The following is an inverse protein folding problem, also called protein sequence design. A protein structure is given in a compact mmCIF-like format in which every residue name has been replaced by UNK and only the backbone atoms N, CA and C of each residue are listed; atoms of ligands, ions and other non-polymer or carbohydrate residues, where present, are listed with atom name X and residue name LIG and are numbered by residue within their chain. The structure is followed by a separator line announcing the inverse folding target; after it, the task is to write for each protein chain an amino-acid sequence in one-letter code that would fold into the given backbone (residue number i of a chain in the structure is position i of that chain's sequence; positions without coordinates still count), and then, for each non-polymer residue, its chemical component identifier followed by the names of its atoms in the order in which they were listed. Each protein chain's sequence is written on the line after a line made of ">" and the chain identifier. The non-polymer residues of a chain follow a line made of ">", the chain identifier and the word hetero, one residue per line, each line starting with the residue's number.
data_IF_511035200292
#
_entry.id   IF_511035200292
#
_cell.length_a   1.000
_cell.length_b   1.000
_cell.length_c   1.000
_cell.angle_alpha   90.00
_cell.angle_beta   90.00
_cell.angle_gamma   90.00
#
_symmetry.space_group_name_H-M   'P 1'
#
loop_
_entity.id
_entity.type
_entity.pdbx_description
1 polymer ?
#
# COMPACT_ATOMS: atom_id res chain seq x y z
N UNK A 1 -28.37 50.61 -1.69
CA UNK A 1 -27.62 50.32 -3.19
C UNK A 1 -27.54 49.25 -2.36
N UNK A 2 -27.44 47.73 -2.87
CA UNK A 2 -27.36 46.56 -2.46
C UNK A 2 -26.90 46.26 -3.50
N UNK A 3 -25.95 44.98 -2.64
CA UNK A 3 -25.41 43.18 -3.11
C UNK A 3 -24.68 42.88 -2.26
N UNK A 4 -25.47 41.63 -1.73
CA UNK A 4 -24.80 40.58 -0.79
C UNK A 4 -24.31 39.57 -1.91
N UNK A 5 -22.86 38.87 -1.69
CA UNK A 5 -22.93 37.91 -2.11
C UNK A 5 -22.93 36.53 -1.58
N UNK A 6 -23.75 36.31 -1.52
CA UNK A 6 -24.24 34.89 -0.82
C UNK A 6 -22.96 33.58 -2.21
N UNK A 7 -21.99 33.53 -1.46
CA UNK A 7 -20.93 32.48 -1.47
C UNK A 7 -21.86 30.64 -0.76
N UNK A 8 -22.83 30.30 -1.81
CA UNK A 8 -23.38 28.81 -1.80
C UNK A 8 -22.19 28.00 -2.41
N UNK A 9 -21.84 27.79 -1.58
CA UNK A 9 -20.79 26.13 -1.41
C UNK A 9 -21.23 24.83 -1.45
N UNK A 10 -21.56 24.69 -2.95
CA UNK A 10 -22.25 23.11 -2.76
C UNK A 10 -21.03 22.22 -2.42
N UNK A 11 -22.04 21.11 -1.31
CA UNK A 11 -21.61 19.94 -0.91
C UNK A 11 -20.90 19.19 -2.13
N UNK A 12 -19.64 18.94 -2.20
CA UNK A 12 -18.84 18.21 -2.75
C UNK A 12 -19.30 16.80 -2.46
N UNK A 13 -19.43 16.08 -3.60
CA UNK A 13 -19.60 14.39 -3.00
C UNK A 13 -18.68 14.12 -2.39
N UNK A 14 -18.28 13.23 -1.18
CA UNK A 14 -18.00 12.16 -0.77
C UNK A 14 -16.71 11.90 -1.65
N UNK A 15 -15.47 12.32 -2.27
CA UNK A 15 -14.62 10.89 -3.00
C UNK A 15 -14.53 9.80 -2.32
N UNK A 16 -14.40 8.80 -3.10
CA UNK A 16 -15.00 7.30 -2.76
C UNK A 16 -13.27 7.02 -1.86
N UNK A 17 -13.64 6.69 -0.30
CA UNK A 17 -12.29 6.19 0.04
C UNK A 17 -11.89 5.15 -0.73
N UNK A 18 -10.80 5.68 -1.40
CA UNK A 18 -9.98 4.48 -2.14
C UNK A 18 -9.36 3.23 -0.89
N UNK A 19 -10.36 2.17 -0.51
CA UNK A 19 -9.53 0.91 0.15
C UNK A 19 -8.49 0.65 -0.21
N UNK A 20 -7.49 1.10 0.59
CA UNK A 20 -5.91 0.01 0.44
C UNK A 20 -5.98 -1.21 0.64
N UNK A 21 -6.03 -1.96 -0.78
CA UNK A 21 -5.08 -3.32 -1.36
C UNK A 21 -4.32 -3.41 -0.68
N UNK A 22 -3.95 -3.83 0.82
CA UNK A 22 -2.21 -4.35 1.12
C UNK A 22 -2.22 -5.63 1.74
N UNK A 23 -3.22 -6.81 1.39
CA UNK A 23 -2.87 -7.92 1.39
C UNK A 23 -1.86 -8.63 0.36
N UNK A 24 -1.59 -7.69 -0.43
CA UNK A 24 -0.53 -8.78 -1.69
C UNK A 24 0.52 -7.58 -2.07
N UNK A 25 1.69 -8.42 -2.69
CA UNK A 25 2.70 -7.46 -3.43
C UNK A 25 2.13 -6.45 -4.38
N UNK A 26 1.46 -7.12 -5.18
CA UNK A 26 0.50 -6.00 -6.07
C UNK A 26 0.05 -5.28 -5.88
N UNK A 27 -0.44 -5.22 -4.82
CA UNK A 27 -1.31 -3.86 -3.87
C UNK A 27 -0.47 -2.68 -3.33
N UNK A 28 0.67 -3.45 -2.16
CA UNK A 28 1.59 -2.97 -2.00
C UNK A 28 1.84 -1.98 -3.00
N UNK A 29 2.69 -2.35 -4.07
CA UNK A 29 3.43 -1.79 -5.18
C UNK A 29 2.29 -0.86 -5.63
N UNK A 30 1.09 -0.91 -6.25
CA UNK A 30 0.15 -0.08 -6.32
C UNK A 30 0.15 1.34 -5.69
N UNK A 31 0.16 1.08 -4.17
CA UNK A 31 0.24 1.89 -2.91
C UNK A 31 1.30 2.70 -3.21
N UNK A 32 2.62 2.58 -3.60
CA UNK A 32 4.17 3.25 -3.53
C UNK A 32 4.04 3.92 -4.81
N UNK A 33 3.48 3.68 -5.79
CA UNK A 33 3.35 4.52 -7.22
C UNK A 33 2.57 5.56 -7.19
N UNK A 34 1.23 5.08 -5.92
CA UNK A 34 0.31 6.51 -5.92
C UNK A 34 1.24 7.44 -4.82
N UNK A 35 1.53 7.16 -3.93
CA UNK A 35 2.76 7.77 -2.82
C UNK A 35 3.61 9.11 -3.86
N UNK A 36 4.36 7.78 -4.51
CA UNK A 36 5.31 8.83 -5.93
C UNK A 36 4.96 9.50 -6.34
N UNK A 37 3.53 8.91 -6.95
CA UNK A 37 2.98 10.55 -7.65
C UNK A 37 2.32 11.75 -6.90
N UNK A 38 1.61 11.20 -6.02
CA UNK A 38 1.09 12.18 -5.21
C UNK A 38 2.49 13.42 -4.68
N UNK A 39 3.67 12.66 -4.23
CA UNK A 39 4.79 13.41 -4.07
C UNK A 39 5.40 14.40 -4.81
N UNK A 40 5.21 13.48 -6.15
CA UNK A 40 5.91 14.27 -7.24
C UNK A 40 5.27 15.27 -7.87
N UNK A 41 3.67 15.31 -7.34
CA UNK A 41 2.99 15.96 -8.04
C UNK A 41 3.11 17.90 -6.58
N UNK A 42 3.23 17.70 -5.84
CA UNK A 42 3.16 18.04 -4.71
C UNK A 42 2.10 18.24 -3.62
N UNK A 43 1.24 17.40 -4.01
CA UNK A 43 -0.02 16.67 -3.23
C UNK A 43 0.27 16.22 -1.99
N UNK A 44 1.44 16.05 -1.60
CA UNK A 44 1.81 15.34 -0.17
C UNK A 44 3.15 15.81 -0.63
N UNK A 45 3.78 16.14 0.67
CA UNK A 45 5.12 16.29 1.58
C UNK A 45 6.03 14.84 1.23
N UNK A 46 7.46 15.29 0.68
CA UNK A 46 8.27 14.36 0.57
C UNK A 46 8.72 13.95 1.71
N UNK A 47 8.48 14.17 2.81
CA UNK A 47 8.56 13.78 4.25
C UNK A 47 7.99 13.06 4.69
N UNK A 48 6.61 13.48 4.26
CA UNK A 48 5.44 12.22 4.96
C UNK A 48 5.46 11.03 3.65
N UNK A 49 5.81 11.56 2.22
CA UNK A 49 5.81 10.04 1.71
C UNK A 49 6.97 9.29 1.32
N UNK A 50 7.98 9.91 2.12
CA UNK A 50 9.08 8.85 2.77
C UNK A 50 8.86 7.68 3.68
N UNK A 51 8.36 7.99 4.74
CA UNK A 51 7.48 7.88 5.77
C UNK A 51 6.83 6.50 5.49
N UNK A 52 5.70 7.05 4.77
CA UNK A 52 4.63 6.06 4.23
C UNK A 52 5.38 4.99 3.08
N UNK A 53 6.11 5.36 1.85
CA UNK A 53 6.46 4.19 1.27
C UNK A 53 7.82 3.55 2.22
N UNK A 54 8.21 3.77 3.56
CA UNK A 54 8.97 3.03 4.54
C UNK A 54 8.14 1.77 4.58
N UNK A 55 6.84 2.40 5.55
CA UNK A 55 5.58 1.50 5.80
C UNK A 55 5.44 0.67 4.30
N UNK A 56 5.14 0.99 3.40
CA UNK A 56 5.03 -0.04 2.66
C UNK A 56 5.92 -1.12 2.50
N UNK A 57 7.13 -0.64 2.53
CA UNK A 57 8.18 -1.80 2.16
C UNK A 57 8.34 -2.37 3.08
N UNK A 58 8.52 -2.30 4.41
CA UNK A 58 8.74 -3.01 5.69
C UNK A 58 7.38 -3.87 5.37
N UNK A 59 5.71 -3.89 5.14
CA UNK A 59 5.10 -5.07 4.77
C UNK A 59 5.40 -5.59 3.41
N UNK A 60 5.92 -5.31 2.54
CA UNK A 60 6.27 -6.27 1.16
C UNK A 60 7.04 -7.10 1.97
N UNK A 61 8.36 -6.64 2.65
CA UNK A 61 9.27 -7.75 3.40
C UNK A 61 8.79 -8.59 4.08
N UNK A 62 7.91 -8.60 5.09
CA UNK A 62 7.20 -9.55 6.00
C UNK A 62 6.47 -10.81 5.28
N UNK A 63 5.86 -10.07 3.66
CA UNK A 63 5.08 -10.90 3.00
C UNK A 63 6.05 -11.77 2.12
N UNK A 64 7.38 -11.03 1.58
CA UNK A 64 8.57 -11.89 1.09
C UNK A 64 8.88 -12.90 1.75
N UNK A 65 8.89 -12.48 3.16
CA UNK A 65 9.32 -13.25 4.69
C UNK A 65 8.34 -14.73 4.44
N UNK A 66 7.04 -14.45 4.49
CA UNK A 66 6.45 -15.56 5.19
C UNK A 66 6.59 -16.48 3.61
N UNK A 67 6.26 -15.72 2.45
CA UNK A 67 6.38 -16.84 1.24
C UNK A 67 7.30 -17.88 1.68
N UNK A 68 8.67 -17.19 1.86
CA UNK A 68 10.32 -18.15 1.38
C UNK A 68 9.99 -19.06 2.87
N UNK A 69 8.95 -18.90 3.80
CA UNK A 69 9.07 -19.52 4.87
C UNK A 69 8.08 -21.08 4.83
N UNK A 70 6.66 -20.33 4.04
CA UNK A 70 5.97 -21.39 3.46
C UNK A 70 6.67 -22.75 2.72
N UNK A 71 7.72 -21.84 1.65
CA UNK A 71 8.20 -22.71 0.06
C UNK A 71 9.56 -23.37 1.08
N UNK A 72 10.03 -22.99 1.81
CA UNK A 72 11.33 -24.06 2.83
C UNK A 72 10.34 -25.10 3.51
N UNK A 73 9.40 -24.64 4.06
CA UNK A 73 8.82 -25.69 4.86
C UNK A 73 8.33 -26.49 3.67
N UNK A 74 8.11 -26.48 2.82
CA UNK A 74 7.47 -27.17 1.69
C UNK A 74 8.93 -28.10 1.27
N UNK A 75 9.67 -27.71 1.12
CA UNK A 75 10.95 -28.15 0.86
C UNK A 75 11.64 -29.37 1.75
N UNK A 76 11.45 -28.70 2.82
CA UNK A 76 11.78 -29.84 4.41
C UNK A 76 10.76 -31.05 4.05
N UNK A 77 9.66 -30.79 4.17
CA UNK A 77 8.50 -31.95 4.43
C UNK A 77 8.41 -32.74 3.23
N UNK A 78 9.05 -32.56 1.80
CA UNK A 78 9.21 -33.74 0.71
C UNK A 78 10.51 -34.30 1.38
N UNK A 79 11.60 -33.69 1.73
CA UNK A 79 12.48 -34.72 2.12
C UNK A 79 12.86 -35.26 3.18
N UNK A 80 12.08 -35.22 4.63
CA UNK A 80 11.47 -36.51 5.26
C UNK A 80 10.77 -37.52 4.82
N UNK A 81 10.08 -37.06 3.48
CA UNK A 81 9.09 -38.36 3.16
C UNK A 81 10.30 -39.37 1.90
N UNK A 82 11.51 -38.63 1.66
CA UNK A 82 12.63 -39.24 0.95
C UNK A 82 13.72 -40.14 1.78
N UNK A 83 13.52 -39.63 3.26
CA UNK A 83 14.70 -40.53 4.19
C UNK A 83 13.92 -41.66 5.15
N UNK A 84 12.55 -41.94 4.15
CA UNK A 84 11.93 -43.60 4.96
C UNK A 84 12.45 -44.20 4.59
N UNK A 85 13.32 -45.39 5.38
CA UNK A 85 13.95 -46.64 4.49
C UNK A 85 12.46 -47.76 4.22
#
# INVERSE_FOLDING_TARGET
>A
MAKSVDASASPADPTPRRRLRLTTVGGVRREMAAVYTDARTGRLDPTAASKLTYMLTSIAKVMETSDFEARIAALEAGRVKQEKP
#
